data_IF_445535323396
#
_entry.id   IF_445535323396
#
_cell.length_a   1.000
_cell.length_b   1.000
_cell.length_c   1.000
_cell.angle_alpha   90.00
_cell.angle_beta   90.00
_cell.angle_gamma   90.00
#
_symmetry.space_group_name_H-M   'P 1'
#
loop_
_entity.id
_entity.type
_entity.pdbx_description
1 polymer ?
#
# COMPACT_ATOMS: atom_id res chain seq x y z
N UNK A 1 -5.22 -32.80 -8.89
CA UNK A 1 -3.95 -32.86 -7.72
C UNK A 1 -3.01 -31.94 -8.31
N UNK A 2 -2.38 -30.77 -7.85
CA UNK A 2 -1.42 -29.93 -8.40
C UNK A 2 -0.57 -29.79 -6.54
N UNK A 3 0.70 -30.06 -6.92
CA UNK A 3 1.65 -30.17 -5.98
C UNK A 3 2.25 -28.75 -5.97
N UNK A 4 1.67 -27.96 -4.92
CA UNK A 4 1.96 -26.63 -4.17
C UNK A 4 3.16 -26.63 -3.95
N UNK A 5 4.08 -25.81 -4.17
CA UNK A 5 5.32 -25.37 -4.10
C UNK A 5 5.17 -25.04 -2.53
N UNK A 6 6.47 -26.31 -1.11
CA UNK A 6 6.51 -26.58 -0.15
C UNK A 6 7.44 -25.07 0.19
N UNK A 7 6.92 -23.72 0.05
CA UNK A 7 8.02 -22.65 0.52
C UNK A 7 7.16 -22.66 1.74
N UNK A 8 7.13 -23.36 3.03
CA UNK A 8 6.47 -23.13 4.76
C UNK A 8 6.27 -21.86 4.44
N UNK A 9 5.36 -20.47 4.04
CA UNK A 9 5.47 -19.29 4.57
C UNK A 9 4.64 -18.96 5.43
N UNK A 10 3.64 -19.26 6.11
CA UNK A 10 3.34 -18.83 6.97
C UNK A 10 3.47 -18.97 8.09
N UNK A 11 4.53 -18.50 9.08
CA UNK A 11 4.91 -18.41 10.65
C UNK A 11 3.41 -17.87 11.16
N UNK A 12 3.46 -18.43 12.15
CA UNK A 12 2.23 -17.90 13.31
C UNK A 12 2.43 -16.76 13.60
N UNK A 13 4.16 -16.14 13.50
CA UNK A 13 4.68 -14.45 13.20
C UNK A 13 4.30 -13.54 12.06
N UNK A 14 3.51 -12.49 12.01
CA UNK A 14 3.27 -12.07 10.99
C UNK A 14 4.66 -10.81 10.65
N UNK A 15 5.01 -10.67 9.47
CA UNK A 15 5.42 -9.97 8.64
C UNK A 15 5.00 -8.40 9.43
N UNK A 16 6.37 -7.81 10.35
CA UNK A 16 5.91 -6.59 10.65
C UNK A 16 7.11 -5.11 10.07
N UNK A 17 6.58 -4.02 9.46
CA UNK A 17 7.74 -3.07 9.43
C UNK A 17 6.76 -2.00 9.46
N UNK A 18 7.59 -1.28 8.97
CA UNK A 18 7.53 0.63 8.51
C UNK A 18 7.55 0.78 7.26
N UNK A 19 6.49 1.20 7.07
CA UNK A 19 6.68 2.12 5.32
C UNK A 19 6.79 3.32 5.13
N UNK A 20 7.50 4.39 4.19
CA UNK A 20 7.17 5.48 4.19
C UNK A 20 6.73 6.02 3.04
N UNK A 21 5.64 6.78 2.75
CA UNK A 21 5.12 7.10 1.40
C UNK A 21 4.90 8.56 1.39
N UNK A 22 5.54 9.56 1.03
CA UNK A 22 5.23 10.78 0.43
C UNK A 22 5.03 11.70 1.95
N UNK A 23 6.32 11.04 2.82
CA UNK A 23 6.72 11.51 4.15
C UNK A 23 5.78 11.24 5.11
N UNK A 24 5.02 10.84 5.03
CA UNK A 24 4.29 10.04 6.18
C UNK A 24 4.21 8.74 6.23
N UNK A 25 4.44 7.90 7.72
CA UNK A 25 4.82 6.63 8.15
C UNK A 25 4.00 5.81 8.17
N UNK A 26 3.58 4.86 8.07
CA UNK A 26 2.94 3.90 8.38
C UNK A 26 3.19 2.62 9.01
N UNK A 27 3.06 1.85 9.91
CA UNK A 27 2.82 0.71 10.41
C UNK A 27 2.18 -0.48 9.97
N UNK A 28 2.63 -1.75 9.38
CA UNK A 28 2.32 -2.33 9.12
C UNK A 28 2.23 -4.08 9.29
N UNK A 29 1.17 -4.88 9.27
CA UNK A 29 1.76 -6.44 9.75
C UNK A 29 1.05 -7.25 8.52
N UNK A 30 1.49 -8.04 8.20
CA UNK A 30 0.99 -8.87 7.25
C UNK A 30 1.18 -10.49 7.58
N UNK A 31 0.23 -11.38 7.49
CA UNK A 31 0.28 -12.67 7.90
C UNK A 31 -0.05 -13.51 6.69
N UNK A 32 0.83 -14.47 6.32
CA UNK A 32 1.15 -15.44 5.20
C UNK A 32 0.32 -16.73 5.63
N UNK A 33 -0.39 -16.88 4.42
CA UNK A 33 -1.42 -18.25 4.87
C UNK A 33 -0.78 -19.76 3.81
N UNK A 34 -1.11 -20.77 4.81
CA UNK A 34 -1.68 -21.06 5.51
C UNK A 34 -0.45 -20.83 7.30
N UNK A 35 -1.27 -20.50 8.23
CA UNK A 35 -0.37 -20.51 9.38
C UNK A 35 -0.32 -21.80 9.65
N UNK A 36 1.27 -21.99 10.31
CA UNK A 36 1.98 -22.83 10.75
C UNK A 36 2.28 -22.93 12.08
N UNK A 37 2.46 -23.85 12.75
CA UNK A 37 2.96 -23.87 14.02
C UNK A 37 2.06 -24.67 15.74
N UNK A 38 1.71 -24.52 16.83
CA UNK A 38 1.36 -24.87 17.24
C UNK A 38 0.21 -24.87 17.57
N UNK A 39 -0.87 -25.72 17.47
CA UNK A 39 -2.21 -25.59 17.02
C UNK A 39 -2.99 -24.81 17.96
N UNK A 40 -2.90 -24.83 19.27
CA UNK A 40 -3.61 -23.55 20.06
C UNK A 40 -2.88 -22.08 19.61
N UNK A 41 -2.37 -22.02 19.09
CA UNK A 41 -1.35 -20.66 18.70
C UNK A 41 -1.93 -19.82 17.31
N UNK A 42 -2.22 -21.32 16.56
CA UNK A 42 -2.72 -20.89 15.06
C UNK A 42 -4.28 -20.73 15.74
N UNK A 43 -5.00 -21.33 15.99
CA UNK A 43 -6.08 -21.12 16.48
C UNK A 43 -6.86 -19.63 16.94
N UNK A 44 -5.40 -19.25 17.78
CA UNK A 44 -5.77 -17.83 18.29
C UNK A 44 -5.71 -17.14 17.90
N UNK A 45 -4.84 -16.82 17.01
CA UNK A 45 -4.61 -15.66 15.63
C UNK A 45 -5.09 -15.64 14.43
N UNK A 46 -5.56 -17.29 14.07
CA UNK A 46 -6.91 -17.47 12.70
C UNK A 46 -8.18 -16.81 13.56
N UNK A 47 -8.74 -16.93 14.70
CA UNK A 47 -9.92 -15.92 15.88
C UNK A 47 -9.10 -14.33 15.50
N UNK A 48 -8.07 -14.04 15.88
CA UNK A 48 -7.93 -12.96 15.95
C UNK A 48 -7.92 -12.01 14.47
N UNK A 49 -7.33 -12.80 13.01
CA UNK A 49 -7.56 -12.53 11.65
C UNK A 49 -9.20 -12.58 11.57
N UNK A 50 -9.83 -13.16 11.61
CA UNK A 50 -11.51 -13.49 11.43
C UNK A 50 -12.36 -12.27 12.34
N UNK A 51 -11.59 -12.01 13.57
CA UNK A 51 -12.22 -10.81 14.11
C UNK A 51 -11.75 -9.56 13.34
N UNK A 52 -10.64 -9.07 13.43
CA UNK A 52 -9.99 -8.24 12.81
C UNK A 52 -10.45 -7.82 10.90
N UNK A 53 -10.74 -8.83 10.22
CA UNK A 53 -11.38 -8.91 8.87
C UNK A 53 -12.74 -8.45 8.91
N UNK A 54 -13.59 -9.55 9.33
CA UNK A 54 -14.80 -9.79 9.30
C UNK A 54 -15.62 -8.88 10.30
N UNK A 55 -15.01 -8.16 11.01
CA UNK A 55 -15.82 -7.23 11.98
C UNK A 55 -15.60 -5.70 11.67
N UNK A 56 -14.74 -5.59 9.56
CA UNK A 56 -14.80 -3.83 9.98
C UNK A 56 -15.90 -4.09 8.96
N UNK A 57 -16.62 -2.33 9.67
CA UNK A 57 -17.66 -1.73 9.08
C UNK A 57 -16.89 -0.42 8.21
N UNK A 58 -18.21 0.02 7.44
CA UNK A 58 -18.27 0.98 6.57
C UNK A 58 -19.29 1.25 6.95
N UNK A 59 -19.60 2.62 6.95
CA UNK A 59 -21.30 3.50 7.60
C UNK A 59 -21.99 2.40 7.88
N UNK A 60 -21.51 1.60 8.81
CA UNK A 60 -22.32 0.89 9.88
C UNK A 60 -22.61 -0.48 9.02
N UNK A 61 -22.45 -0.82 7.62
CA UNK A 61 -22.54 -2.01 7.20
C UNK A 61 -20.88 -2.82 7.20
N UNK A 62 -21.04 -4.21 7.12
CA UNK A 62 -19.50 -5.07 6.98
C UNK A 62 -19.00 -4.79 5.64
N UNK A 63 -17.87 -4.23 5.63
CA UNK A 63 -17.02 -3.96 4.42
C UNK A 63 -17.37 -4.69 3.59
N UNK A 64 -17.67 -4.19 2.21
CA UNK A 64 -17.57 -5.09 0.97
C UNK A 64 -18.47 -6.43 1.00
N UNK A 65 -19.68 -6.20 2.16
CA UNK A 65 -20.29 -7.51 2.96
C UNK A 65 -19.70 -8.75 3.05
N UNK A 66 -17.82 -8.56 3.62
CA UNK A 66 -17.17 -9.57 4.04
C UNK A 66 -17.41 -9.64 5.88
N UNK A 67 -18.10 -10.82 6.45
CA UNK A 67 -18.27 -11.29 7.67
C UNK A 67 -17.39 -11.67 8.36
N UNK A 68 -17.39 -12.66 9.46
CA UNK A 68 -16.42 -13.16 10.29
C UNK A 68 -16.35 -14.18 9.67
N UNK A 69 -17.65 -14.99 9.50
CA UNK A 69 -17.81 -16.00 8.64
C UNK A 69 -17.18 -16.47 7.49
N UNK A 70 -17.33 -15.28 6.49
CA UNK A 70 -17.16 -15.91 5.21
C UNK A 70 -15.20 -16.05 4.80
N UNK A 71 -14.36 -15.03 6.37
CA UNK A 71 -13.41 -15.20 6.30
C UNK A 71 -12.71 -16.20 7.48
N UNK A 72 -13.80 -16.50 7.92
CA UNK A 72 -13.68 -17.91 8.66
C UNK A 72 -13.40 -19.27 7.60
N UNK A 73 -14.43 -19.11 6.67
CA UNK A 73 -14.57 -20.30 5.47
C UNK A 73 -13.43 -19.88 4.49
N UNK A 74 -12.68 -19.01 3.81
CA UNK A 74 -11.68 -18.69 3.45
C UNK A 74 -10.18 -18.78 3.92
N UNK A 75 -10.00 -18.35 5.33
CA UNK A 75 -9.32 -18.80 5.93
C UNK A 75 -9.05 -20.68 5.65
N UNK A 76 -10.19 -21.24 6.35
CA UNK A 76 -9.85 -22.99 6.22
C UNK A 76 -10.22 -23.34 5.16
N UNK A 77 -10.39 -22.63 4.18
CA UNK A 77 -10.74 -23.25 2.60
C UNK A 77 -8.93 -23.06 2.25
N UNK A 78 -8.01 -22.33 2.42
CA UNK A 78 -7.13 -21.81 1.71
C UNK A 78 -7.45 -20.90 0.75
N UNK A 79 -8.13 -20.37 0.39
CA UNK A 79 -8.48 -19.44 -0.27
C UNK A 79 -8.02 -17.86 -0.23
N UNK A 80 -7.30 -17.49 1.21
CA UNK A 80 -6.18 -16.57 1.40
C UNK A 80 -4.70 -17.04 1.38
N UNK A 81 -3.88 -16.20 0.18
CA UNK A 81 -2.57 -16.46 0.52
C UNK A 81 -1.84 -15.39 1.43
N UNK A 82 -2.27 -14.18 2.32
CA UNK A 82 -2.28 -13.37 3.05
C UNK A 82 -3.45 -12.14 3.31
N UNK A 83 -2.78 -11.98 4.54
CA UNK A 83 -4.03 -11.16 5.32
C UNK A 83 -3.00 -10.03 5.66
N UNK A 84 -3.18 -8.69 5.20
CA UNK A 84 -2.48 -7.56 5.03
C UNK A 84 -3.28 -6.36 6.11
N UNK A 85 -3.00 -5.66 7.21
CA UNK A 85 -3.12 -4.28 7.96
C UNK A 85 -2.05 -3.44 7.67
N UNK A 86 -2.86 -1.84 7.86
CA UNK A 86 -1.60 -1.27 7.84
C UNK A 86 -2.84 0.30 8.27
N UNK A 87 -1.87 1.01 8.82
CA UNK A 87 -2.73 1.77 9.60
C UNK A 87 -1.37 3.52 10.02
N UNK A 88 -1.61 4.56 9.55
CA UNK A 88 -1.00 5.77 10.17
C UNK A 88 -0.28 5.99 10.75
N UNK A 89 0.97 6.29 11.11
CA UNK A 89 1.61 6.29 13.00
C UNK A 89 1.66 7.09 13.81
N UNK A 90 0.57 8.49 13.20
CA UNK A 90 -0.02 9.20 13.01
C UNK A 90 -1.49 9.59 13.79
N UNK A 91 -1.96 8.89 12.95
CA UNK A 91 -2.96 8.60 12.74
C UNK A 91 -3.91 7.25 13.20
N UNK A 92 -3.99 6.71 13.80
CA UNK A 92 -4.00 5.22 14.19
C UNK A 92 -5.35 5.05 13.66
N UNK A 93 -6.39 5.41 14.11
CA UNK A 93 -7.31 5.06 13.52
C UNK A 93 -7.66 5.15 12.01
N UNK A 94 -6.86 5.96 11.03
CA UNK A 94 -7.49 5.66 9.78
C UNK A 94 -6.08 4.68 9.42
N UNK A 95 -6.62 3.35 8.71
CA UNK A 95 -5.96 1.92 8.49
C UNK A 95 -6.75 1.51 6.94
N UNK A 96 -5.98 0.86 6.77
CA UNK A 96 -6.57 0.29 5.81
C UNK A 96 -5.98 -1.56 5.77
N UNK A 97 -7.16 -2.62 5.42
CA UNK A 97 -6.55 -3.68 5.32
C UNK A 97 -7.34 -4.18 4.34
N UNK A 98 -6.80 -6.01 3.99
CA UNK A 98 -6.64 -6.59 2.46
C UNK A 98 -6.22 -8.15 2.45
N UNK A 99 -6.66 -8.94 1.97
CA UNK A 99 -6.30 -10.00 1.38
C UNK A 99 -5.72 -10.27 0.10
N UNK A 100 -4.29 -10.77 0.26
CA UNK A 100 -3.26 -11.53 -0.92
C UNK A 100 -4.32 -12.95 -1.35
N UNK A 101 -4.74 -13.05 -2.53
CA UNK A 101 -4.80 -14.26 -3.04
C UNK A 101 -3.99 -15.03 -4.08
N UNK A 102 -2.99 -16.04 -4.29
CA UNK A 102 -2.38 -16.78 -5.28
C UNK A 102 -3.74 -17.61 -6.24
N UNK A 103 -4.04 -17.27 -7.45
CA UNK A 103 -5.35 -17.65 -7.88
C UNK A 103 -5.28 -17.30 -9.42
N UNK A 104 -5.62 -18.05 -10.30
CA UNK A 104 -5.65 -17.94 -11.92
C UNK A 104 -7.00 -17.36 -12.15
N UNK A 105 -7.89 -16.12 -12.18
CA UNK A 105 -9.26 -16.16 -12.15
C UNK A 105 -9.20 -15.84 -13.84
N UNK A 106 -8.18 -15.50 -14.40
CA UNK A 106 -8.46 -14.94 -16.23
C UNK A 106 -8.40 -16.14 -17.03
N UNK A 107 -7.85 -17.52 -16.90
CA UNK A 107 -7.50 -18.63 -18.05
C UNK A 107 -8.49 -19.49 -17.28
N UNK A 108 -9.35 -20.52 -18.16
CA UNK A 108 -9.91 -21.97 -17.75
C UNK A 108 -8.86 -22.85 -17.10
N UNK A 109 -7.43 -22.43 -17.95
CA UNK A 109 -6.11 -23.52 -17.96
C UNK A 109 -5.49 -23.32 -16.31
N UNK A 110 -5.58 -23.71 -15.58
CA UNK A 110 -5.15 -23.38 -14.25
C UNK A 110 -3.67 -23.70 -14.45
N UNK A 111 -2.85 -24.14 -15.39
CA UNK A 111 -1.38 -24.45 -15.57
C UNK A 111 -0.64 -22.99 -16.25
N UNK A 112 -1.57 -22.14 -16.46
CA UNK A 112 -1.16 -20.81 -17.55
C UNK A 112 -0.85 -19.38 -16.37
N UNK A 113 -0.03 -19.44 -16.03
CA UNK A 113 0.46 -18.38 -15.14
C UNK A 113 -0.60 -17.63 -14.23
N UNK A 114 0.50 -18.07 -13.24
CA UNK A 114 -0.45 -17.80 -11.56
C UNK A 114 -0.28 -16.21 -11.24
N UNK A 115 -1.55 -16.02 -11.26
CA UNK A 115 -1.53 -14.54 -10.68
C UNK A 115 -1.55 -14.31 -9.15
N UNK A 116 -1.52 -12.69 -8.64
CA UNK A 116 -1.71 -12.92 -7.00
C UNK A 116 -2.31 -11.58 -7.64
N UNK A 117 -4.08 -11.71 -6.69
CA UNK A 117 -5.11 -11.02 -6.43
C UNK A 117 -4.94 -10.01 -4.91
N UNK A 118 -5.45 -9.00 -5.19
CA UNK A 118 -6.18 -8.31 -4.23
C UNK A 118 -7.59 -7.92 -3.88
N UNK A 119 -7.92 -9.11 -2.61
CA UNK A 119 -9.04 -8.80 -2.36
C UNK A 119 -9.70 -8.33 -1.00
N UNK A 120 -10.59 -7.88 -0.67
CA UNK A 120 -11.52 -7.53 0.57
C UNK A 120 -10.84 -6.15 1.40
N UNK A 121 -10.68 -5.06 0.37
CA UNK A 121 -9.77 -4.07 -0.14
C UNK A 121 -11.04 -2.89 1.06
N UNK A 122 -10.41 -2.80 2.23
CA UNK A 122 -11.30 -1.88 2.69
C UNK A 122 -10.57 -0.71 3.92
N UNK A 123 -10.73 0.67 3.55
CA UNK A 123 -10.20 1.51 4.72
C UNK A 123 -11.07 1.73 5.69
N UNK A 124 -10.69 1.83 7.10
CA UNK A 124 -11.44 2.11 7.90
C UNK A 124 -10.84 3.46 8.52
N UNK A 125 -11.78 4.44 8.84
CA UNK A 125 -11.59 5.85 9.48
C UNK A 125 -11.97 6.14 10.76
N UNK A 126 -11.17 6.55 11.86
CA UNK A 126 -12.00 6.97 13.21
C UNK A 126 -12.91 8.07 12.92
N UNK A 127 -13.83 8.40 13.85
CA UNK A 127 -14.75 9.04 13.51
C UNK A 127 -14.41 10.94 13.26
N UNK A 128 -15.49 11.23 12.70
CA UNK A 128 -15.52 12.08 11.28
C UNK A 128 -14.35 13.27 11.94
N UNK A 129 -14.18 13.54 13.49
CA UNK A 129 -13.63 14.84 13.74
C UNK A 129 -11.95 14.38 13.52
N UNK A 130 -11.64 13.42 13.51
CA UNK A 130 -10.03 13.16 13.07
C UNK A 130 -9.88 13.53 11.57
N UNK A 131 -8.49 14.57 11.88
CA UNK A 131 -8.06 14.77 10.38
C UNK A 131 -7.54 13.53 9.46
N UNK A 132 -7.74 13.73 8.30
CA UNK A 132 -7.55 12.81 7.16
C UNK A 132 -5.92 12.52 6.95
N UNK A 133 -5.57 11.99 6.90
CA UNK A 133 -3.97 11.91 6.14
C UNK A 133 -4.27 11.88 4.95
N UNK A 134 -2.99 12.52 4.24
CA UNK A 134 -2.66 13.28 3.19
C UNK A 134 -2.93 12.19 1.80
N UNK A 135 -1.90 11.29 2.46
CA UNK A 135 -1.55 9.49 1.90
C UNK A 135 -2.68 8.59 2.57
N UNK A 136 -3.26 8.31 1.22
CA UNK A 136 -4.24 6.55 1.95
C UNK A 136 -2.79 5.53 2.76
N UNK A 137 -3.56 5.15 3.86
CA UNK A 137 -3.41 3.91 4.07
C UNK A 137 -3.68 2.89 3.05
N UNK A 138 -4.05 2.87 1.96
CA UNK A 138 -4.51 1.69 0.84
C UNK A 138 -3.40 2.07 0.26
N UNK A 139 -2.69 3.05 -0.55
CA UNK A 139 -1.07 3.16 -1.23
C UNK A 139 -0.69 2.78 -0.03
N UNK A 140 -0.20 2.80 1.22
CA UNK A 140 1.03 1.86 1.65
C UNK A 140 0.88 0.76 1.88
N UNK A 141 -0.53 -0.42 1.61
CA UNK A 141 -1.03 -1.51 1.67
C UNK A 141 -0.78 -2.06 0.35
N UNK A 142 -1.00 -1.56 -0.58
CA UNK A 142 -0.23 -1.58 -2.04
C UNK A 142 0.96 -2.18 -2.40
N UNK A 143 1.98 -1.43 -1.71
CA UNK A 143 3.15 -1.07 -1.61
C UNK A 143 3.71 -2.07 -0.73
N UNK A 144 3.05 -2.16 0.32
CA UNK A 144 3.50 -3.04 1.27
C UNK A 144 3.52 -4.70 0.23
N UNK A 145 2.30 -4.96 -0.32
CA UNK A 145 1.91 -6.15 -1.17
C UNK A 145 2.79 -6.36 -2.38
N UNK A 146 2.84 -5.22 -2.78
CA UNK A 146 3.79 -5.16 -3.84
C UNK A 146 5.23 -5.92 -3.39
N UNK A 147 5.92 -5.34 -2.34
CA UNK A 147 7.35 -6.00 -1.92
C UNK A 147 7.17 -7.68 -1.69
N UNK A 148 5.82 -7.97 -0.67
CA UNK A 148 5.90 -9.33 -0.37
C UNK A 148 6.01 -9.71 -1.76
N UNK A 149 5.06 -9.61 -2.24
CA UNK A 149 4.76 -10.28 -3.77
C UNK A 149 6.09 -10.85 -4.19
N UNK A 150 7.15 -9.34 -4.44
CA UNK A 150 7.76 -9.44 -5.28
C UNK A 150 8.99 -10.45 -4.25
N UNK A 151 9.20 -10.86 -2.87
CA UNK A 151 9.93 -10.84 -1.94
C UNK A 151 9.88 -12.65 -1.81
N UNK A 152 8.58 -13.20 -2.36
CA UNK A 152 7.87 -14.53 -1.90
C UNK A 152 8.00 -15.08 -3.08
N UNK A 153 7.38 -14.34 -4.68
CA UNK A 153 7.36 -14.78 -5.97
C UNK A 153 7.93 -13.94 -7.08
N UNK A 154 9.50 -13.87 -7.12
CA UNK A 154 10.04 -12.93 -7.87
C UNK A 154 9.82 -12.92 -9.18
N UNK A 155 9.39 -13.98 -10.01
CA UNK A 155 8.89 -14.02 -11.16
C UNK A 155 7.48 -13.50 -11.21
N UNK A 156 6.62 -13.16 -10.37
CA UNK A 156 5.50 -12.47 -10.90
C UNK A 156 5.75 -10.60 -11.34
N UNK A 157 5.51 -10.14 -12.14
CA UNK A 157 5.65 -8.97 -12.57
C UNK A 157 4.22 -7.92 -12.44
N UNK A 158 3.62 -8.89 -11.95
CA UNK A 158 2.07 -7.59 -11.63
C UNK A 158 0.88 -8.43 -10.80
N UNK A 159 0.36 -7.50 -10.01
CA UNK A 159 -0.62 -7.57 -8.97
C UNK A 159 -1.98 -7.09 -9.28
N UNK A 160 -2.94 -8.25 -8.75
CA UNK A 160 -4.84 -7.89 -10.02
C UNK A 160 -5.24 -7.28 -8.54
N UNK A 161 -6.33 -6.92 -9.36
CA UNK A 161 -7.97 -6.19 -8.90
C UNK A 161 -8.94 -6.56 -8.97
N UNK A 162 -10.24 -6.48 -8.43
CA UNK A 162 -11.51 -6.69 -9.09
C UNK A 162 -12.44 -4.94 -8.43
N UNK A 163 -12.72 -4.79 -9.61
CA UNK A 163 -13.79 -3.58 -8.81
C UNK A 163 -15.22 -3.99 -9.77
N UNK A 164 -16.25 -4.35 -8.70
CA UNK A 164 -17.46 -4.86 -9.33
C UNK A 164 -18.33 -3.66 -9.90
N UNK A 165 -19.04 -3.93 -10.55
CA UNK A 165 -19.46 -2.66 -11.80
C UNK A 165 -20.97 -3.23 -12.12
N UNK A 166 -21.62 -3.62 -11.43
CA UNK A 166 -23.13 -4.17 -11.40
C UNK A 166 -23.50 -3.06 -11.38
N UNK A 167 -25.08 -3.56 -12.57
CA UNK A 167 -25.93 -2.34 -12.62
C UNK A 167 -26.37 -1.73 -11.31
N UNK A 168 -26.18 -0.22 -11.42
CA UNK A 168 -26.87 0.98 -10.53
C UNK A 168 -25.15 1.29 -9.77
N UNK A 169 -23.98 0.49 -9.79
CA UNK A 169 -23.31 1.00 -9.32
C UNK A 169 -21.40 2.02 -10.27
N UNK A 170 -22.22 1.90 -11.18
CA UNK A 170 -21.47 2.43 -12.23
C UNK A 170 -20.14 3.78 -11.84
N UNK A 171 -21.41 3.89 -11.00
CA UNK A 171 -20.84 5.82 -10.57
C UNK A 171 -19.62 5.49 -9.46
N UNK A 172 -19.82 4.49 -8.89
CA UNK A 172 -18.94 4.18 -8.08
C UNK A 172 -17.78 2.99 -8.45
N UNK A 173 -17.84 2.43 -9.32
CA UNK A 173 -16.90 1.80 -10.25
C UNK A 173 -15.83 2.74 -11.00
N UNK A 174 -16.63 3.76 -11.12
CA UNK A 174 -15.91 4.78 -11.98
C UNK A 174 -15.18 5.44 -11.49
N UNK A 175 -15.33 6.09 -10.32
CA UNK A 175 -14.61 6.59 -9.05
C UNK A 175 -13.64 5.52 -8.45
N UNK A 176 -14.21 4.12 -7.86
CA UNK A 176 -13.34 3.23 -7.85
C UNK A 176 -11.89 3.26 -8.35
N UNK A 177 -12.02 3.13 -10.14
CA UNK A 177 -10.99 3.27 -11.05
C UNK A 177 -10.15 4.45 -10.85
N UNK A 178 -10.47 5.53 -11.43
CA UNK A 178 -9.87 7.05 -10.95
C UNK A 178 -8.94 6.57 -9.52
N UNK A 179 -9.20 6.35 -8.56
CA UNK A 179 -8.37 6.08 -7.28
C UNK A 179 -7.11 5.00 -7.40
N UNK A 180 -7.90 3.65 -8.17
CA UNK A 180 -6.85 2.84 -8.61
C UNK A 180 -5.69 3.01 -9.34
N UNK A 181 -6.09 3.66 -10.87
CA UNK A 181 -5.33 4.66 -11.95
C UNK A 181 -3.86 5.50 -10.81
N UNK A 182 -4.89 6.23 -10.29
CA UNK A 182 -3.70 6.75 -9.23
C UNK A 182 -2.61 6.24 -8.54
N UNK A 183 -3.06 5.11 -8.12
CA UNK A 183 -2.52 4.16 -7.76
C UNK A 183 -1.44 3.59 -8.61
N UNK A 184 -1.47 3.40 -9.90
CA UNK A 184 -0.78 2.74 -11.10
C UNK A 184 -1.37 1.34 -11.47
N UNK A 185 -2.95 1.00 -11.50
CA UNK A 185 -3.36 -0.27 -12.04
C UNK A 185 -4.01 0.49 -12.63
N UNK A 186 -4.57 -0.60 -13.69
CA UNK A 186 -4.56 0.22 -15.21
C UNK A 186 -5.87 -0.96 -16.15
N UNK A 187 -6.76 -0.83 -16.42
CA UNK A 187 -7.86 -1.37 -16.77
C UNK A 187 -7.36 -2.68 -17.71
N UNK A 188 -8.08 -4.21 -17.80
CA UNK A 188 -7.60 -4.81 -18.25
C UNK A 188 -8.66 -5.07 -19.25
N UNK A 189 -8.51 -4.71 -20.73
CA UNK A 189 -9.43 -4.56 -21.80
C UNK A 189 -9.93 -5.93 -22.49
N UNK A 190 -8.46 -7.17 -22.32
CA UNK A 190 -9.02 -8.31 -23.15
C UNK A 190 -9.32 -9.44 -21.98
N UNK A 191 -10.09 -9.67 -21.24
CA UNK A 191 -10.12 -10.63 -20.68
C UNK A 191 -11.17 -12.23 -21.02
N UNK A 192 -10.99 -13.40 -21.63
CA UNK A 192 -11.71 -14.03 -21.90
C UNK A 192 -13.19 -13.98 -21.15
N UNK A 193 -14.39 -13.87 -21.75
CA UNK A 193 -15.66 -13.58 -20.87
C UNK A 193 -15.88 -14.97 -20.33
N UNK A 194 -15.23 -15.40 -19.01
CA UNK A 194 -15.77 -16.53 -18.25
C UNK A 194 -15.94 -16.38 -16.90
N UNK A 195 -15.79 -15.71 -15.86
CA UNK A 195 -16.48 -16.05 -14.56
C UNK A 195 -17.35 -14.71 -13.69
N UNK A 196 -17.29 -13.65 -13.86
CA UNK A 196 -17.76 -12.42 -13.58
C UNK A 196 -18.25 -10.98 -14.63
N UNK A 197 -19.46 -11.31 -15.55
CA UNK A 197 -19.28 -10.14 -16.55
C UNK A 197 -20.06 -9.16 -15.88
N UNK A 198 -20.36 -8.56 -14.34
CA UNK A 198 -20.37 -7.49 -14.25
C UNK A 198 -19.33 -6.62 -13.37
N UNK A 199 -17.60 -7.52 -13.85
CA UNK A 199 -16.60 -6.96 -13.24
C UNK A 199 -15.66 -6.03 -13.99
N UNK A 200 -15.27 -5.25 -13.49
CA UNK A 200 -13.74 -4.58 -13.42
C UNK A 200 -12.73 -4.83 -13.28
N UNK A 201 -11.58 -5.34 -14.46
CA UNK A 201 -10.43 -5.67 -13.73
C UNK A 201 -9.17 -5.01 -13.79
N UNK A 202 -8.36 -5.00 -12.88
CA UNK A 202 -7.59 -3.61 -13.23
C UNK A 202 -5.90 -4.62 -12.57
N UNK A 203 -5.11 -4.28 -13.39
CA UNK A 203 -3.72 -4.98 -12.90
C UNK A 203 -2.76 -3.72 -13.07
N UNK A 204 -1.71 -4.10 -12.24
CA UNK A 204 -0.43 -3.04 -11.54
C UNK A 204 0.57 -4.19 -12.07
N UNK A 205 1.70 -3.05 -12.89
CA UNK A 205 2.70 -4.05 -13.13
C UNK A 205 3.91 -3.45 -12.09
N UNK A 206 4.24 -4.60 -10.90
CA UNK A 206 5.05 -4.21 -9.65
C UNK A 206 6.70 -3.50 -10.43
N UNK A 207 7.09 -2.84 -9.63
CA UNK A 207 8.30 -2.44 -9.32
C UNK A 207 9.49 -3.09 -9.09
N UNK A 208 10.20 -4.46 -9.68
CA UNK A 208 11.03 -4.90 -9.40
C UNK A 208 12.49 -4.58 -8.65
N UNK A 209 12.49 -3.73 -9.50
CA UNK A 209 13.75 -2.52 -9.28
C UNK A 209 13.86 -2.39 -7.38
N UNK A 210 13.37 -2.58 -6.87
CA UNK A 210 13.04 -1.90 -5.27
C UNK A 210 13.09 -3.11 -4.65
N UNK A 211 13.19 -4.25 -4.79
CA UNK A 211 13.46 -5.93 -3.74
C UNK A 211 15.10 -5.96 -3.79
N UNK A 212 15.84 -5.26 -4.69
CA UNK A 212 17.76 -5.00 -4.41
C UNK A 212 17.91 -4.06 -4.17
N UNK A 213 18.54 -3.42 -2.74
CA UNK A 213 19.03 -3.00 -2.09
C UNK A 213 20.27 -2.09 -2.97
N UNK A 214 19.35 -1.06 -3.43
CA UNK A 214 20.26 -0.32 -4.26
C UNK A 214 20.39 1.08 -3.16
N UNK A 215 21.59 0.68 -2.55
CA UNK A 215 22.04 1.73 -0.90
C UNK A 215 22.08 3.47 -1.70
N UNK A 216 20.79 3.85 -1.76
CA UNK A 216 20.53 5.51 -2.09
C UNK A 216 22.10 5.87 -2.40
N UNK A 217 22.71 5.88 -3.13
CA UNK A 217 23.98 7.02 -4.00
C UNK A 217 23.77 8.07 -4.03
N UNK A 218 22.43 8.45 -4.22
CA UNK A 218 21.48 9.92 -5.18
C UNK A 218 21.49 11.06 -4.31
N UNK A 219 21.41 11.02 -2.81
CA UNK A 219 21.62 11.74 -1.93
C UNK A 219 22.61 12.78 -1.76
N UNK A 220 23.80 12.82 -2.60
CA UNK A 220 25.00 13.59 -2.72
C UNK A 220 24.26 15.23 -3.75
N UNK A 221 23.78 15.12 -4.45
CA UNK A 221 23.67 16.12 -5.06
C UNK A 221 22.48 17.56 -4.84
N UNK A 222 22.28 17.07 -4.04
CA UNK A 222 21.24 18.54 -3.14
C UNK A 222 22.05 19.53 -2.01
N UNK A 223 23.04 19.25 -1.69
CA UNK A 223 23.79 20.04 -0.76
C UNK A 223 24.83 21.25 -1.76
N UNK A 224 25.03 21.43 -2.67
CA UNK A 224 25.62 22.02 -3.29
C UNK A 224 24.80 23.35 -3.78
N UNK A 225 23.47 23.53 -3.89
CA UNK A 225 23.17 24.85 -4.43
C UNK A 225 22.47 25.87 -3.05
N UNK A 226 21.74 25.06 -1.65
CA UNK A 226 21.94 25.90 -0.43
C UNK A 226 23.03 26.78 0.28
N UNK A 227 24.48 26.31 0.03
CA UNK A 227 25.69 27.90 -0.10
C UNK A 227 25.59 28.36 -0.40
N UNK A 228 25.98 28.12 -2.40
CA UNK A 228 25.57 29.64 -3.05
C UNK A 228 24.59 30.39 -2.89
N UNK A 229 23.90 30.48 -2.60
CA UNK A 229 22.77 31.24 -2.10
C UNK A 229 23.01 31.65 -0.34
N UNK A 230 23.27 31.18 -0.04
CA UNK A 230 23.91 31.89 1.69
C UNK A 230 24.52 32.78 1.61
N UNK A 231 25.98 32.18 0.69
CA UNK A 231 27.06 33.24 0.51
C UNK A 231 26.53 34.79 -0.49
N UNK A 232 26.11 34.53 -1.39
CA UNK A 232 25.13 35.79 -1.75
C UNK A 232 24.35 36.62 -1.15
N UNK A 233 23.82 36.05 0.10
CA UNK A 233 23.14 36.77 0.82
C UNK A 233 23.96 37.74 2.00
N UNK A 234 25.00 37.07 2.05
CA UNK A 234 26.05 37.23 3.22
C UNK A 234 26.89 39.09 2.35
N UNK A 235 27.43 38.61 1.56
CA UNK A 235 28.32 39.36 0.22
C UNK A 235 26.87 40.55 0.03
N UNK A 236 25.53 40.56 0.27
CA UNK A 236 24.83 42.18 0.24
C UNK A 236 24.89 42.68 1.61
N UNK A 237 24.97 42.09 2.39
CA UNK A 237 24.32 42.87 3.97
C UNK A 237 26.08 43.43 3.95
N UNK A 238 27.37 42.55 3.68
CA UNK A 238 28.69 43.95 3.79
C UNK A 238 29.00 44.83 3.16
N UNK A 239 27.70 44.61 1.75
CA UNK A 239 28.15 46.27 0.81
C UNK A 239 27.15 47.24 1.46
N UNK A 240 26.03 46.97 2.15
CA UNK A 240 25.68 48.10 2.41
C UNK A 240 25.88 48.50 3.52
N UNK A 241 26.54 47.95 4.35
CA UNK A 241 27.10 48.62 6.10
C UNK A 241 28.32 48.95 5.53
N UNK A 242 29.13 48.78 4.25
CA UNK A 242 29.98 49.50 4.06
C UNK A 242 29.68 51.07 3.51
N UNK A 243 28.95 51.11 2.92
CA UNK A 243 27.81 52.29 2.41
C UNK A 243 27.90 52.95 3.42
N UNK A 244 27.17 53.24 4.02
CA UNK A 244 26.82 53.48 5.92
C UNK A 244 27.69 53.82 6.27
N UNK A 245 29.03 53.65 6.13
CA UNK A 245 30.08 54.03 7.38
C UNK A 245 30.55 55.00 6.42
N UNK A 246 30.91 54.94 4.70
CA UNK A 246 31.13 56.25 4.32
C UNK A 246 30.39 57.32 4.04
N UNK A 247 29.10 57.56 4.59
CA UNK A 247 28.23 58.44 4.46
C UNK A 247 28.52 59.43 5.71
N UNK A 248 28.94 58.75 7.24
CA UNK A 248 29.05 59.18 8.47
C UNK A 248 30.89 59.56 7.99
N UNK A 249 31.30 59.89 7.55
CA UNK A 249 32.85 60.07 7.32
C UNK A 249 33.28 61.55 6.57
N UNK A 250 32.03 62.49 6.52
CA UNK A 250 32.79 63.35 5.62
C UNK A 250 32.98 64.22 6.97
N UNK A 251 34.05 65.11 7.03
CA UNK A 251 34.27 66.05 8.01
C UNK A 251 33.30 67.52 7.90
N UNK A 252 32.82 67.56 8.68
CA UNK A 252 32.13 69.30 9.09
C UNK A 252 33.74 70.13 8.79
N UNK A 253 33.91 70.77 7.30
CA UNK A 253 34.78 71.85 7.11
C UNK A 253 33.96 72.91 7.54
N UNK A 254 34.52 73.98 8.06
CA UNK A 254 34.25 75.37 8.53
C UNK A 254 35.30 76.43 7.71
#
# INVERSE_FOLDING_TARGET
>A
MTTIFHTQLGTVDPIKGTIRIDNESFVYEIYLLPLTGNEVTVSRIQNDLIKRLGGRRFKGAPCLGITEDIVRSNILSNNYSGIGFVHNERIVTDSASATLQFHNWLTSDASNEKQMWINDLCRTKGEEKETKSQVSPVKALFRVFEQVTNHFQPHMDSIYLMVDNAVGKEAESKKLQSIYNAYGFNVVSKLEPSILPDSIFMKKVMDNRQVGGRRNKSFRKCKKRSTKKRERNIRKRDRTQKRERKKRAKPLIH
#
